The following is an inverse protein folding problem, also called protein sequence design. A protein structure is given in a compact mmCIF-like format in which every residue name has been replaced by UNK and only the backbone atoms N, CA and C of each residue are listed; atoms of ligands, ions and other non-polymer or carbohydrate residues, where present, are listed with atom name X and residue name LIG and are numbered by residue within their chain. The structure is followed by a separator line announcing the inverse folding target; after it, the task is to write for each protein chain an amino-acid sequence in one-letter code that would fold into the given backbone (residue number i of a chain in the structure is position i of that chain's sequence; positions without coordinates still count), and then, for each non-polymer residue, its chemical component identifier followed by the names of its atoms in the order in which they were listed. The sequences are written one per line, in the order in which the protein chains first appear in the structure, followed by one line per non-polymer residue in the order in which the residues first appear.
data_IF_220100198636
#
_entry.id   IF_220100198636
#
_cell.length_a   1.000
_cell.length_b   1.000
_cell.length_c   1.000
_cell.angle_alpha   90.00
_cell.angle_beta   90.00
_cell.angle_gamma   90.00
#
_symmetry.space_group_name_H-M   'P 1'
#
loop_
_entity.id
_entity.type
_entity.pdbx_description
1 polymer ?
#
# COMPACT_ATOMS: atom_id res chain seq x y z
N UNK A 1 -34.87 29.64 35.70
CA UNK A 1 -34.73 28.04 34.62
C UNK A 1 -33.95 28.22 33.90
N UNK A 2 -32.98 27.06 34.17
CA UNK A 2 -31.23 27.36 33.54
C UNK A 2 -31.31 26.00 32.84
N UNK A 3 -31.67 26.57 31.17
CA UNK A 3 -31.50 25.55 30.28
C UNK A 3 -30.33 24.81 30.36
N UNK A 4 -29.73 23.55 30.47
CA UNK A 4 -28.83 22.36 30.29
C UNK A 4 -28.85 22.68 28.71
N UNK A 5 -27.55 23.07 28.26
CA UNK A 5 -27.62 22.86 26.98
C UNK A 5 -26.98 21.14 27.19
N UNK A 6 -27.82 20.34 25.96
CA UNK A 6 -27.14 18.99 26.30
C UNK A 6 -25.41 18.76 25.51
N UNK A 7 -24.59 18.09 26.33
CA UNK A 7 -23.29 18.01 26.16
C UNK A 7 -23.54 17.03 24.97
N UNK A 8 -22.49 17.33 23.79
CA UNK A 8 -22.56 16.53 22.85
C UNK A 8 -21.80 15.30 23.31
N UNK A 9 -22.54 14.35 22.71
CA UNK A 9 -22.29 13.11 23.00
C UNK A 9 -21.02 12.52 21.73
N UNK A 10 -19.80 12.84 22.13
CA UNK A 10 -18.81 12.36 21.71
C UNK A 10 -18.45 10.98 21.93
N UNK A 11 -17.91 10.12 20.67
CA UNK A 11 -17.75 8.93 20.76
C UNK A 11 -16.63 9.19 20.13
N UNK A 12 -15.31 8.25 21.15
CA UNK A 12 -14.46 8.16 20.98
C UNK A 12 -13.59 6.91 20.97
N UNK A 13 -12.99 6.26 20.26
CA UNK A 13 -12.53 4.70 20.45
C UNK A 13 -10.83 5.05 20.24
N UNK A 14 -9.65 3.78 20.54
CA UNK A 14 -8.76 3.50 21.13
C UNK A 14 -8.00 2.97 19.57
N UNK A 15 -7.23 3.09 18.69
CA UNK A 15 -6.78 2.31 18.15
C UNK A 15 -5.35 1.72 18.15
N UNK A 16 -4.69 0.55 18.40
CA UNK A 16 -3.74 0.11 17.86
C UNK A 16 -3.48 -0.86 17.24
N UNK A 17 -2.48 -0.75 16.54
CA UNK A 17 -2.42 -0.90 14.87
C UNK A 17 -0.85 -1.80 14.75
N UNK A 18 -1.22 -2.97 15.18
CA UNK A 18 0.20 -3.79 14.77
C UNK A 18 1.06 -3.99 13.75
N UNK A 19 -0.43 -4.08 12.86
CA UNK A 19 0.48 -4.81 11.10
C UNK A 19 -0.66 -3.94 9.95
N UNK A 20 -0.73 -3.32 8.82
CA UNK A 20 -0.85 -2.75 8.21
C UNK A 20 -1.50 -4.24 7.41
N UNK A 21 -2.60 -4.00 6.39
CA UNK A 21 -3.25 -4.94 5.36
C UNK A 21 -2.16 -4.78 3.65
N UNK A 22 -1.24 -5.48 3.12
CA UNK A 22 -0.58 -5.74 2.05
C UNK A 22 -1.03 -6.27 1.11
N UNK A 23 -1.22 -5.98 -0.37
CA UNK A 23 -0.99 -7.22 -0.94
C UNK A 23 -0.17 -7.70 -1.50
N UNK A 24 0.33 -8.51 -2.09
CA UNK A 24 2.20 -9.01 -2.60
C UNK A 24 2.62 -8.36 -3.43
N UNK A 25 4.03 -7.62 -3.06
CA UNK A 25 4.77 -7.38 -4.19
C UNK A 25 5.95 -7.41 -4.79
N UNK A 26 6.42 -7.86 -5.48
CA UNK A 26 7.83 -8.45 -6.50
C UNK A 26 8.12 -7.07 -6.99
N UNK A 27 9.63 -7.33 -6.79
CA UNK A 27 10.60 -6.11 -7.39
C UNK A 27 11.60 -6.92 -8.13
N UNK A 28 12.37 -6.29 -9.27
CA UNK A 28 13.06 -7.22 -9.91
C UNK A 28 14.50 -6.05 -9.22
N UNK A 29 15.39 -7.09 -9.65
CA UNK A 29 16.82 -6.37 -9.18
C UNK A 29 17.00 -5.01 -10.21
N UNK A 30 17.44 -4.20 -9.67
CA UNK A 30 18.49 -3.03 -10.66
C UNK A 30 18.82 -3.26 -11.21
N UNK A 31 18.70 -2.92 -12.60
CA UNK A 31 19.30 -3.19 -13.81
C UNK A 31 19.49 -1.75 -14.34
N UNK A 32 21.28 -1.63 -15.12
CA UNK A 32 21.40 -0.21 -15.70
C UNK A 32 20.18 -0.18 -16.64
N UNK A 33 19.32 1.30 -16.84
CA UNK A 33 18.13 1.32 -17.63
C UNK A 33 18.89 1.39 -19.46
N UNK A 34 20.13 1.85 -19.21
CA UNK A 34 20.55 2.28 -21.19
C UNK A 34 21.50 0.95 -21.25
N UNK A 35 21.46 0.08 -20.81
CA UNK A 35 22.20 -1.17 -21.10
C UNK A 35 21.50 -2.05 -22.08
N UNK A 36 22.04 -2.45 -23.01
CA UNK A 36 21.21 -3.30 -23.59
C UNK A 36 20.26 -4.72 -22.82
N UNK A 37 19.10 -5.20 -23.10
CA UNK A 37 18.99 -6.10 -22.40
C UNK A 37 19.57 -7.57 -22.95
N UNK A 38 20.52 -8.37 -22.40
CA UNK A 38 20.91 -9.58 -22.70
C UNK A 38 20.15 -11.01 -22.58
N UNK A 39 18.52 -11.17 -21.97
CA UNK A 39 18.07 -11.75 -21.87
C UNK A 39 17.56 -12.57 -23.35
N UNK A 40 18.51 -12.36 -24.32
CA UNK A 40 17.82 -13.31 -25.45
C UNK A 40 16.47 -12.03 -26.01
N UNK A 41 16.89 -12.57 -28.03
CA UNK A 41 16.29 -11.40 -28.50
C UNK A 41 14.33 -12.41 -29.22
N UNK A 42 14.16 -11.86 -29.71
CA UNK A 42 12.59 -12.61 -30.67
C UNK A 42 11.23 -12.18 -29.30
N UNK A 43 10.43 -13.13 -29.91
CA UNK A 43 9.42 -13.23 -28.71
C UNK A 43 9.29 -14.34 -27.70
N UNK A 44 9.08 -13.71 -26.36
CA UNK A 44 9.48 -14.51 -25.20
C UNK A 44 8.60 -14.55 -24.62
N UNK A 45 8.26 -15.67 -23.71
CA UNK A 45 6.81 -16.19 -22.91
C UNK A 45 7.42 -16.12 -21.58
N UNK A 46 6.37 -15.73 -20.73
CA UNK A 46 6.04 -16.28 -19.52
C UNK A 46 4.83 -16.26 -18.90
N UNK A 47 4.51 -16.63 -17.80
CA UNK A 47 3.59 -17.21 -17.12
C UNK A 47 3.27 -16.38 -15.63
N UNK A 48 2.29 -16.02 -15.80
CA UNK A 48 1.89 -15.11 -14.52
C UNK A 48 0.37 -15.79 -14.05
N UNK A 49 1.15 -16.70 -12.54
CA UNK A 49 -0.70 -17.57 -12.00
C UNK A 49 -0.84 -16.17 -10.59
N UNK A 50 -2.17 -16.05 -10.93
CA UNK A 50 -3.12 -15.50 -9.75
C UNK A 50 -4.41 -16.59 -9.45
N UNK A 51 -4.35 -16.27 -8.49
CA UNK A 51 -5.75 -17.19 -7.69
C UNK A 51 -6.09 -18.49 -8.61
N UNK A 52 -4.73 -19.14 -8.70
CA UNK A 52 -4.22 -20.66 -8.95
C UNK A 52 -5.16 -20.46 -10.42
N UNK A 53 -4.91 -19.54 -11.06
CA UNK A 53 -5.08 -19.55 -12.79
C UNK A 53 -3.92 -19.43 -13.57
N UNK A 54 -3.14 -19.55 -14.39
CA UNK A 54 -2.08 -19.42 -15.13
C UNK A 54 -2.48 -18.67 -16.31
N UNK A 55 -2.20 -17.34 -16.35
CA UNK A 55 -2.17 -16.71 -17.58
C UNK A 55 -0.83 -16.39 -18.68
N UNK A 56 -0.69 -16.79 -19.82
CA UNK A 56 0.67 -16.75 -20.12
C UNK A 56 0.90 -15.12 -21.19
N UNK A 57 1.63 -14.89 -21.07
CA UNK A 57 1.73 -13.22 -21.34
C UNK A 57 3.00 -13.09 -22.06
N UNK A 58 3.37 -12.05 -22.99
CA UNK A 58 4.29 -12.58 -24.18
C UNK A 58 4.57 -11.04 -24.16
N UNK A 59 6.00 -11.01 -24.62
CA UNK A 59 7.15 -9.91 -25.17
C UNK A 59 8.04 -9.91 -25.86
N UNK A 60 8.03 -9.21 -27.24
CA UNK A 60 8.89 -9.03 -28.13
C UNK A 60 10.22 -8.58 -28.02
N UNK A 61 11.13 -9.34 -27.92
CA UNK A 61 12.57 -8.02 -27.63
C UNK A 61 13.19 -8.31 -28.59
N UNK A 62 13.13 -6.86 -29.24
CA UNK A 62 14.00 -6.45 -30.36
C UNK A 62 15.50 -6.09 -30.17
N UNK A 63 16.62 -5.81 -31.17
CA UNK A 63 17.91 -6.24 -31.16
C UNK A 63 17.84 -4.40 -31.02
N UNK A 64 18.45 -3.75 -29.91
CA UNK A 64 18.03 -2.74 -29.52
C UNK A 64 17.58 -2.10 -27.94
N UNK A 65 16.71 -2.97 -27.33
CA UNK A 65 15.85 -2.77 -26.54
C UNK A 65 16.97 -2.97 -25.48
N UNK A 66 16.90 -1.73 -24.40
CA UNK A 66 17.24 -1.76 -23.37
C UNK A 66 17.15 -2.32 -22.37
N UNK A 67 17.27 -2.65 -20.98
CA UNK A 67 16.74 -3.08 -19.84
C UNK A 67 15.67 -2.60 -19.28
N UNK A 68 15.39 -0.99 -19.47
CA UNK A 68 14.58 -0.46 -19.20
C UNK A 68 13.61 -0.45 -20.47
N UNK A 69 13.50 -0.50 -21.42
CA UNK A 69 12.23 -0.77 -22.39
C UNK A 69 11.95 -2.35 -22.36
N UNK A 70 12.75 -3.35 -22.14
CA UNK A 70 12.27 -4.64 -21.74
C UNK A 70 11.25 -4.84 -20.64
N UNK A 71 12.01 -3.71 -19.39
CA UNK A 71 10.99 -4.05 -18.33
C UNK A 71 9.31 -3.12 -18.55
N UNK A 72 9.58 -2.60 -19.17
CA UNK A 72 8.63 -1.59 -19.75
C UNK A 72 7.33 -2.23 -20.39
N UNK A 73 7.86 -3.09 -21.61
CA UNK A 73 7.01 -4.43 -22.27
C UNK A 73 6.14 -5.46 -21.33
N UNK A 74 7.26 -5.58 -20.62
CA UNK A 74 6.82 -6.90 -19.27
C UNK A 74 5.42 -5.59 -19.07
N UNK A 75 5.99 -4.93 -18.11
CA UNK A 75 4.53 -3.88 -17.22
C UNK A 75 3.42 -3.84 -17.92
N UNK A 76 3.65 -3.29 -19.44
CA UNK A 76 2.52 -3.17 -20.17
C UNK A 76 1.22 -4.84 -20.60
N UNK A 77 2.48 -5.58 -20.60
CA UNK A 77 1.76 -7.07 -20.82
C UNK A 77 1.45 -7.54 -19.57
N UNK A 78 1.90 -7.46 -18.28
CA UNK A 78 0.97 -7.39 -17.04
C UNK A 78 -0.28 -6.33 -17.14
N UNK A 79 -0.16 -5.56 -17.22
CA UNK A 79 -1.07 -3.98 -16.97
C UNK A 79 -2.33 -4.74 -17.76
N UNK A 80 -1.87 -4.60 -19.17
CA UNK A 80 -2.94 -5.11 -20.56
C UNK A 80 -3.99 -6.41 -20.28
N UNK A 81 -2.97 -7.54 -19.06
CA UNK A 81 -3.81 -9.01 -19.32
C UNK A 81 -4.86 -8.22 -18.19
N UNK A 82 -5.19 -7.14 -17.50
CA UNK A 82 -6.38 -7.23 -16.52
C UNK A 82 -6.69 -7.54 -14.91
N UNK A 83 -5.49 -8.31 -14.44
CA UNK A 83 -5.68 -9.75 -13.60
C UNK A 83 -5.66 -9.34 -12.03
N UNK A 84 -6.07 -8.01 -11.43
CA UNK A 84 -5.95 -7.54 -10.45
C UNK A 84 -4.79 -7.15 -10.07
N UNK A 85 -3.43 -7.25 -11.23
CA UNK A 85 -2.39 -6.63 -10.57
C UNK A 85 -1.60 -6.10 -11.54
N UNK A 86 -0.70 -4.88 -11.15
CA UNK A 86 -0.56 -4.01 -11.79
C UNK A 86 0.78 -3.77 -11.70
N UNK A 87 1.90 -3.26 -12.97
CA UNK A 87 3.27 -3.32 -13.10
C UNK A 87 3.96 -1.85 -13.42
N UNK A 88 4.80 -1.14 -12.95
CA UNK A 88 5.23 -0.16 -13.26
C UNK A 88 7.03 0.13 -13.05
N UNK A 89 7.38 0.82 -13.74
CA UNK A 89 8.84 0.44 -14.21
C UNK A 89 9.09 2.14 -13.44
N UNK A 90 10.52 1.87 -12.30
CA UNK A 90 10.74 3.39 -11.76
C UNK A 90 12.73 3.22 -12.37
N UNK A 91 12.97 4.49 -12.49
CA UNK A 91 14.53 5.18 -12.76
C UNK A 91 15.02 6.11 -11.59
N UNK A 92 15.88 5.28 -11.48
CA UNK A 92 16.61 6.16 -10.43
C UNK A 92 18.21 5.74 -10.42
N UNK A 93 18.71 6.98 -10.46
CA UNK A 93 20.25 7.15 -10.93
C UNK A 93 21.00 6.11 -11.95
N UNK A 94 20.16 6.17 -13.34
CA UNK A 94 20.21 5.45 -14.15
C UNK A 94 20.50 3.72 -13.73
N UNK A 95 19.44 3.52 -12.78
CA UNK A 95 19.05 1.58 -12.30
C UNK A 95 17.85 2.44 -12.88
N UNK A 96 17.13 1.02 -13.84
CA UNK A 96 16.17 0.80 -13.72
C UNK A 96 14.79 -0.68 -13.02
N UNK A 97 13.69 -0.25 -12.11
CA UNK A 97 13.83 -1.49 -11.60
C UNK A 97 11.96 -1.48 -11.94
N UNK A 98 11.93 -2.93 -12.50
CA UNK A 98 10.24 -3.29 -12.38
C UNK A 98 9.42 -3.87 -11.13
N UNK A 99 9.04 -2.92 -10.47
CA UNK A 99 7.76 -3.55 -9.49
C UNK A 99 6.27 -3.90 -9.71
N UNK A 100 6.02 -5.11 -9.39
CA UNK A 100 4.58 -5.92 -9.67
C UNK A 100 3.61 -5.95 -8.40
N UNK A 101 2.74 -5.68 -8.49
CA UNK A 101 1.70 -5.25 -7.07
C UNK A 101 0.10 -6.24 -7.11
N UNK A 102 -0.06 -6.63 -6.22
CA UNK A 102 -1.75 -6.81 -6.42
C UNK A 102 -2.36 -5.40 -6.20
N UNK A 103 -3.04 -5.57 -7.06
CA UNK A 103 -4.12 -4.25 -6.59
C UNK A 103 -5.01 -4.43 -5.48
N UNK A 104 -5.36 -5.36 -4.61
CA UNK A 104 -5.95 -6.09 -3.66
C UNK A 104 -4.82 -6.34 -1.76
N UNK A 105 -5.39 -5.66 -0.90
CA UNK A 105 -4.78 -6.40 0.28
C UNK A 105 -5.28 -7.23 0.71
N UNK A 106 -4.75 -7.57 1.87
CA UNK A 106 -5.45 -9.09 2.68
C UNK A 106 -4.34 -10.43 2.38
N UNK A 107 -4.08 -11.03 3.24
CA UNK A 107 -3.75 -12.28 2.76
C UNK A 107 -4.76 -13.57 2.47
N UNK A 108 -4.91 -13.45 1.03
CA UNK A 108 -5.60 -14.61 0.59
C UNK A 108 -4.91 -14.98 -0.62
N UNK A 109 -5.14 -15.84 -1.64
CA UNK A 109 -4.35 -16.67 -2.66
C UNK A 109 -5.06 -15.71 -4.14
N UNK A 110 -6.08 -14.88 -4.00
CA UNK A 110 -6.39 -14.24 -4.77
C UNK A 110 -4.97 -12.53 -4.74
N UNK A 111 -4.46 -12.35 -4.05
CA UNK A 111 -3.86 -11.28 -3.61
C UNK A 111 -1.98 -11.61 -3.46
N UNK A 112 -2.32 -12.94 -4.54
CA UNK A 112 -0.90 -13.83 -4.31
C UNK A 112 -0.66 -14.36 -5.88
N UNK A 113 0.82 -13.86 -6.32
CA UNK A 113 1.07 -14.00 -7.42
C UNK A 113 2.28 -14.63 -7.65
N UNK A 114 2.18 -15.59 -8.60
CA UNK A 114 3.70 -16.00 -9.22
C UNK A 114 4.38 -15.94 -10.72
N UNK A 115 5.32 -15.64 -10.61
CA UNK A 115 5.67 -15.35 -12.23
C UNK A 115 6.93 -16.60 -12.56
N UNK A 116 6.72 -16.99 -14.07
CA UNK A 116 8.22 -18.17 -14.10
C UNK A 116 8.05 -17.74 -15.27
N UNK A 117 9.28 -18.05 -16.60
CA UNK A 117 9.13 -18.23 -17.85
C UNK A 117 8.92 -19.16 -18.39
N UNK A 118 8.26 -19.31 -19.42
CA UNK A 118 7.51 -20.43 -21.06
C UNK A 118 8.75 -20.53 -21.49
N UNK A 119 9.22 -19.41 -22.36
CA UNK A 119 10.27 -19.42 -23.59
C UNK A 119 10.74 -18.25 -22.80
N UNK A 120 12.13 -18.27 -23.37
CA UNK A 120 13.06 -17.18 -23.06
C UNK A 120 13.44 -16.98 -21.51
N UNK A 121 13.67 -15.86 -21.25
CA UNK A 121 14.43 -15.87 -19.71
C UNK A 121 14.49 -14.18 -19.46
N UNK A 122 13.13 -13.55 -19.43
CA UNK A 122 12.40 -11.99 -19.10
C UNK A 122 12.62 -12.15 -17.09
N UNK A 123 12.03 -13.31 -16.56
CA UNK A 123 11.76 -13.23 -15.22
C UNK A 123 13.19 -13.40 -14.61
N UNK A 124 13.72 -14.75 -15.17
CA UNK A 124 15.37 -15.13 -14.78
C UNK A 124 15.91 -13.70 -14.49
N UNK A 125 16.20 -13.43 -15.65
CA UNK A 125 17.21 -12.22 -16.17
C UNK A 125 16.59 -10.89 -15.02
N UNK A 126 15.18 -10.58 -15.36
CA UNK A 126 14.94 -9.15 -14.14
C UNK A 126 14.92 -9.73 -12.48
N UNK A 127 14.76 -11.08 -12.41
CA UNK A 127 14.76 -11.59 -11.03
C UNK A 127 13.53 -11.17 -10.27
N UNK A 128 12.62 -10.75 -11.22
CA UNK A 128 11.26 -10.07 -10.96
C UNK A 128 10.20 -10.78 -10.53
N UNK A 129 10.71 -12.61 -10.05
CA UNK A 129 9.51 -13.63 -9.03
C UNK A 129 10.35 -13.12 -7.74
N UNK A 130 10.77 -12.39 -7.19
CA UNK A 130 11.35 -12.13 -5.75
C UNK A 130 10.18 -11.26 -5.53
N UNK A 131 10.06 -12.04 -4.29
CA UNK A 131 8.69 -11.29 -3.34
C UNK A 131 9.30 -10.26 -2.78
N UNK A 132 9.18 -8.85 -2.56
CA UNK A 132 9.63 -7.45 -1.33
C UNK A 132 8.78 -7.76 -0.52
N UNK A 133 7.18 -8.07 -0.88
CA UNK A 133 6.41 -7.74 0.03
C UNK A 133 5.18 -8.90 0.00
N UNK A 134 5.03 -9.69 1.38
CA UNK A 134 4.18 -10.58 1.46
C UNK A 134 2.92 -10.26 1.25
N UNK A 135 1.84 -10.82 0.64
CA UNK A 135 0.00 -10.26 1.16
C UNK A 135 0.07 -10.70 2.85
N UNK A 136 -0.65 -9.58 3.55
CA UNK A 136 -1.04 -9.68 4.74
C UNK A 136 -2.14 -9.09 5.00
N UNK A 137 -2.78 -9.51 6.37
CA UNK A 137 -3.79 -8.76 6.82
C UNK A 137 -3.77 -7.75 7.89
N UNK A 138 -4.36 -6.24 7.62
CA UNK A 138 -3.94 -5.97 9.01
C UNK A 138 -4.43 -6.39 10.29
N UNK A 139 -3.48 -6.31 11.30
CA UNK A 139 -3.73 -6.68 12.81
C UNK A 139 -4.04 -5.38 13.64
N UNK A 140 -5.24 -5.14 14.54
CA UNK A 140 -5.02 -3.99 15.04
C UNK A 140 -6.01 -4.48 16.30
N UNK A 141 -6.29 -3.41 17.26
CA UNK A 141 -7.26 -3.44 18.62
C UNK A 141 -7.87 -2.26 18.73
N UNK A 142 -8.94 -2.73 18.52
CA UNK A 142 -9.90 -1.28 19.50
C UNK A 142 -10.12 -1.62 21.11
N UNK A 143 -9.92 -0.14 21.66
CA UNK A 143 -9.91 0.17 23.45
C UNK A 143 -9.59 -1.01 23.71
N UNK A 144 -8.86 -1.65 23.66
CA UNK A 144 -7.59 -2.41 24.50
C UNK A 144 -8.45 -3.88 24.17
N UNK A 145 -9.52 -4.14 23.36
CA UNK A 145 -10.42 -5.63 23.52
C UNK A 145 -9.42 -6.13 22.52
N UNK A 146 -9.99 -7.10 22.21
CA UNK A 146 -9.61 -8.75 21.57
C UNK A 146 -8.94 -8.09 20.06
N UNK A 147 -7.72 -8.92 19.54
CA UNK A 147 -6.85 -8.51 18.53
C UNK A 147 -8.04 -9.02 17.54
N UNK A 148 -8.00 -8.01 16.34
CA UNK A 148 -9.12 -7.86 15.31
C UNK A 148 -7.84 -7.94 14.06
N UNK A 149 -8.44 -8.42 12.52
CA UNK A 149 -7.97 -9.05 11.84
C UNK A 149 -8.63 -8.33 10.59
N UNK A 150 -8.45 -7.59 9.78
CA UNK A 150 -8.85 -7.16 8.18
C UNK A 150 -8.14 -7.21 7.14
N UNK A 151 -8.73 -7.83 6.32
CA UNK A 151 -7.80 -7.92 4.63
C UNK A 151 -7.99 -6.48 4.17
N UNK A 152 -8.55 -5.36 4.37
CA UNK A 152 -8.22 -4.06 4.15
C UNK A 152 -7.64 -3.18 5.28
N UNK A 153 -7.03 -1.73 4.77
CA UNK A 153 -6.47 -0.98 6.22
C UNK A 153 -8.12 -0.08 6.12
N UNK A 154 -9.22 -0.19 5.66
CA UNK A 154 -10.34 0.30 6.07
C UNK A 154 -11.08 -0.65 7.10
N UNK A 155 -11.49 -0.35 8.07
CA UNK A 155 -11.88 -1.22 9.36
C UNK A 155 -13.05 -0.42 9.81
N UNK A 156 -13.90 -1.13 10.96
CA UNK A 156 -14.70 -0.66 11.54
C UNK A 156 -14.57 -0.75 13.39
N UNK A 157 -14.21 0.45 13.88
CA UNK A 157 -14.31 0.96 15.38
C UNK A 157 -15.80 0.50 15.83
N UNK A 158 -16.64 -0.11 15.54
CA UNK A 158 -17.91 0.21 16.05
C UNK A 158 -18.51 1.22 16.63
N UNK A 159 -20.21 1.68 16.81
CA UNK A 159 -20.83 2.91 16.72
C UNK A 159 -20.55 3.83 15.80
N UNK A 160 -20.72 3.16 14.37
CA UNK A 160 -20.62 3.53 13.25
C UNK A 160 -19.37 4.60 12.53
N UNK A 161 -18.32 4.18 13.19
CA UNK A 161 -17.21 4.69 13.23
C UNK A 161 -16.12 3.98 12.18
N UNK A 162 -15.97 4.19 11.13
CA UNK A 162 -14.75 4.00 10.25
C UNK A 162 -13.20 4.35 10.31
N UNK A 163 -12.41 3.72 10.39
CA UNK A 163 -10.99 4.32 10.12
C UNK A 163 -10.11 3.35 9.51
N UNK A 164 -9.20 4.29 8.62
CA UNK A 164 -8.76 3.89 7.88
C UNK A 164 -7.07 4.20 8.32
N UNK A 165 -6.30 2.64 8.38
CA UNK A 165 -5.17 2.37 9.27
C UNK A 165 -4.14 3.08 8.07
N UNK A 166 -3.25 3.62 8.68
CA UNK A 166 -2.04 4.16 7.70
C UNK A 166 -0.60 3.93 8.19
N UNK A 167 -0.45 3.61 9.07
CA UNK A 167 0.55 3.68 10.00
C UNK A 167 0.67 2.77 11.27
N UNK A 168 1.33 1.68 11.69
CA UNK A 168 1.23 1.23 12.98
C UNK A 168 1.81 2.10 13.59
N UNK A 169 1.20 1.85 15.15
CA UNK A 169 1.23 2.52 15.94
C UNK A 169 2.23 2.67 17.23
N UNK A 170 2.99 1.70 17.07
CA UNK A 170 3.82 0.86 18.16
C UNK A 170 3.31 0.75 19.44
N UNK A 171 4.33 1.34 20.31
CA UNK A 171 3.32 1.37 21.69
C UNK A 171 2.44 2.39 22.21
N UNK A 172 1.98 3.07 21.46
CA UNK A 172 0.67 4.48 21.53
C UNK A 172 -0.01 4.13 21.09
N UNK A 173 -1.58 3.47 21.76
CA UNK A 173 -2.83 4.00 20.46
C UNK A 173 -3.20 5.44 20.16
N UNK A 174 -3.96 5.34 19.22
CA UNK A 174 -4.30 6.94 18.59
C UNK A 174 -5.91 6.80 19.00
N UNK A 175 -6.30 7.61 18.97
CA UNK A 175 -7.50 8.25 19.82
C UNK A 175 -8.23 8.56 18.32
N UNK A 176 -9.33 8.19 18.02
CA UNK A 176 -9.74 8.81 16.63
C UNK A 176 -11.61 9.24 17.24
N UNK A 177 -11.82 10.24 17.63
CA UNK A 177 -12.92 10.89 17.61
C UNK A 177 -14.19 11.04 16.72
N UNK A 178 -15.73 10.53 17.26
CA UNK A 178 -16.48 11.19 16.29
C UNK A 178 -17.43 12.03 16.51
N UNK A 179 -17.72 13.32 16.07
CA UNK A 179 -18.36 14.55 16.24
C UNK A 179 -19.49 14.06 16.02
N UNK A 180 -20.31 14.55 16.71
CA UNK A 180 -21.93 14.16 16.50
C UNK A 180 -22.21 15.51 16.07
N UNK A 181 -22.43 15.75 15.03
CA UNK A 181 -23.30 16.83 14.26
C UNK A 181 -24.50 16.99 14.50
N UNK A 182 -25.39 18.26 15.35
CA UNK A 182 -26.30 18.35 15.71
C UNK A 182 -27.49 18.52 14.57
N UNK A 183 -28.63 17.60 14.60
CA UNK A 183 -29.95 17.63 13.28
C UNK A 183 -30.49 18.99 12.98
N UNK A 184 -29.16 20.38 12.99
CA UNK A 184 -30.09 21.52 13.37
C UNK A 184 -29.28 22.00 12.32
N UNK A 185 -29.37 21.68 10.94
CA UNK A 185 -29.19 22.77 9.78
C UNK A 185 -29.63 22.60 8.34
N UNK A 186 -30.54 22.59 7.79
CA UNK A 186 -31.10 22.01 6.34
C UNK A 186 -30.01 22.59 5.76
N UNK A 187 -28.68 21.90 5.31
CA UNK A 187 -27.89 22.75 4.22
C UNK A 187 -27.00 21.58 4.10
N UNK A 188 -27.16 20.78 2.99
CA UNK A 188 -26.74 19.69 1.92
C UNK A 188 -24.90 20.80 1.71
N UNK A 189 -24.15 19.52 2.22
CA UNK A 189 -22.91 20.00 1.30
C UNK A 189 -21.94 19.32 2.60
N UNK A 190 -21.25 18.46 2.22
CA UNK A 190 -20.10 17.89 2.93
C UNK A 190 -20.15 17.41 4.08
N UNK A 191 -19.77 16.68 4.15
CA UNK A 191 -19.38 14.87 4.75
C UNK A 191 -17.95 15.01 4.94
N UNK A 192 -17.16 15.76 6.11
CA UNK A 192 -15.77 15.90 5.92
C UNK A 192 -15.29 15.43 7.20
N UNK A 193 -14.98 14.03 7.29
CA UNK A 193 -14.47 13.42 7.93
C UNK A 193 -12.81 13.87 7.59
N UNK A 194 -12.70 14.78 9.12
CA UNK A 194 -11.22 14.97 9.53
C UNK A 194 -11.03 14.02 10.31
N UNK A 195 -9.76 13.05 9.71
CA UNK A 195 -8.94 12.52 10.69
C UNK A 195 -7.78 13.82 10.95
N UNK A 196 -7.60 14.17 12.29
CA UNK A 196 -6.76 15.15 12.73
C UNK A 196 -5.75 13.89 13.33
N UNK A 197 -4.71 14.12 12.50
CA UNK A 197 -3.27 13.63 12.81
C UNK A 197 -3.23 14.28 13.68
N UNK A 198 -2.85 14.05 15.15
CA UNK A 198 -1.80 15.12 16.06
C UNK A 198 -0.51 14.54 15.61
N UNK A 199 0.11 15.63 15.15
CA UNK A 199 1.71 15.61 15.05
C UNK A 199 2.41 15.77 16.09
N UNK A 200 2.64 15.03 17.33
CA UNK A 200 3.36 15.53 18.82
C UNK A 200 5.16 16.45 18.09
N UNK A 201 4.47 17.59 17.95
CA UNK A 201 5.71 18.56 17.89
C UNK A 201 6.14 18.00 19.60
N UNK A 202 7.63 17.75 19.72
CA UNK A 202 8.82 18.03 20.72
C UNK A 202 8.60 18.89 20.69
N UNK A 203 8.02 19.55 21.95
CA UNK A 203 8.73 20.90 22.41
C UNK A 203 10.00 21.28 23.19
N UNK A 204 10.98 21.26 22.37
CA UNK A 204 12.26 21.63 22.72
C UNK A 204 12.31 23.05 23.70
N UNK A 205 11.75 22.68 24.97
CA UNK A 205 12.14 24.33 25.57
C UNK A 205 14.07 24.35 25.77
N UNK A 206 14.04 25.46 24.61
CA UNK A 206 15.12 26.63 25.09
C UNK A 206 15.21 27.27 26.10
N UNK A 207 15.24 27.02 26.93
CA UNK A 207 16.18 28.12 28.10
C UNK A 207 16.36 29.49 27.78
N UNK A 208 16.20 30.87 28.22
CA UNK A 208 17.03 31.56 27.84
C UNK A 208 18.18 32.28 28.10
N UNK A 209 19.10 32.67 28.52
CA UNK A 209 20.49 33.43 28.99
C UNK A 209 19.88 34.18 30.01
N UNK A 210 20.51 33.53 31.07
CA UNK A 210 20.66 34.67 32.35
C UNK A 210 21.56 35.27 31.92
N UNK A 211 21.74 36.35 31.58
CA UNK A 211 22.47 38.00 32.18
C UNK A 211 22.40 38.05 33.32
N UNK A 212 24.04 37.64 33.61
CA UNK A 212 24.63 37.97 35.26
C UNK A 212 25.22 39.33 34.95
N UNK A 213 25.20 39.82 36.40
CA UNK A 213 26.15 41.23 36.09
C UNK A 213 27.60 40.83 36.57
#
# INVERSE_FOLDING_TARGET
QSKSTPLADWTSSTVSIHQLAYGQENKSNGMRAPDLYEGGLGYQQFELEVDGRRHQLFVEVQGGDTNKTVQEKMSSAINNAKLGISASVSTANGVSTLSIRSNNTGDSDANRFQLRDVTGALVRTTSVDTVHQDAQNAVYMVDGGAVQSSSTNEVSLGNGITAILRKETGVEPVTVIKDKIPPTSKSRWAIWSRALTLCTRQATATLPPILGW
#
